data_IF_965343518633
#
_entry.id   IF_965343518633
#
_cell.length_a   1.000
_cell.length_b   1.000
_cell.length_c   1.000
_cell.angle_alpha   90.00
_cell.angle_beta   90.00
_cell.angle_gamma   90.00
#
_symmetry.space_group_name_H-M   'P 1'
#
loop_
_entity.id
_entity.type
_entity.pdbx_description
1 polymer ?
#
# COMPACT_ATOMS: atom_id res chain seq x y z
N UNK A 1 -17.71 -5.59 36.30
CA UNK A 1 -16.98 -5.64 34.93
C UNK A 1 -17.02 -7.12 34.21
N UNK A 2 -17.57 -7.05 33.20
CA UNK A 2 -17.79 -8.15 32.58
C UNK A 2 -16.18 -8.80 32.00
N UNK A 3 -15.53 -10.14 32.23
CA UNK A 3 -14.80 -10.69 31.23
C UNK A 3 -14.80 -10.72 29.54
N UNK A 4 -14.30 -10.46 28.83
CA UNK A 4 -14.56 -10.37 27.57
C UNK A 4 -13.84 -11.67 26.70
N UNK A 5 -14.37 -12.92 26.33
CA UNK A 5 -13.94 -13.57 25.89
C UNK A 5 -13.89 -13.94 24.59
N UNK A 6 -12.68 -13.70 24.15
CA UNK A 6 -12.13 -13.54 22.50
C UNK A 6 -13.29 -15.07 22.07
N UNK A 7 -13.70 -14.71 20.91
CA UNK A 7 -14.51 -15.42 19.85
C UNK A 7 -13.52 -16.26 19.02
N UNK A 8 -13.94 -17.69 19.09
CA UNK A 8 -13.00 -18.76 18.32
C UNK A 8 -12.96 -18.36 16.87
N UNK A 9 -12.01 -18.32 16.17
CA UNK A 9 -12.39 -17.82 14.62
C UNK A 9 -12.75 -19.03 13.95
N UNK A 10 -14.28 -19.12 13.21
CA UNK A 10 -14.46 -20.31 12.38
C UNK A 10 -14.22 -20.27 11.10
N UNK A 11 -12.98 -20.51 10.85
CA UNK A 11 -12.53 -20.24 9.44
C UNK A 11 -11.15 -19.44 9.17
N UNK A 12 -10.25 -20.02 8.89
CA UNK A 12 -9.29 -19.38 8.41
C UNK A 12 -9.09 -19.79 6.75
N UNK A 13 -8.38 -18.42 6.14
CA UNK A 13 -8.26 -18.13 4.52
C UNK A 13 -7.19 -17.65 4.58
N UNK A 14 -6.14 -17.94 3.40
CA UNK A 14 -5.01 -17.92 3.61
C UNK A 14 -4.26 -17.63 2.19
N UNK A 15 -3.65 -16.50 1.76
CA UNK A 15 -3.55 -16.36 0.08
C UNK A 15 -1.94 -15.99 0.04
N UNK A 16 -1.32 -16.71 -0.75
CA UNK A 16 0.12 -16.23 -1.07
C UNK A 16 0.04 -14.71 -1.83
N UNK A 17 0.69 -13.70 -1.09
CA UNK A 17 1.02 -12.65 -1.64
C UNK A 17 2.56 -13.00 -2.28
N UNK A 18 2.84 -12.28 -4.01
CA UNK A 18 4.24 -11.92 -4.18
C UNK A 18 4.56 -11.46 -3.39
N UNK A 19 6.08 -11.39 -3.22
CA UNK A 19 6.88 -10.61 -2.80
C UNK A 19 8.22 -10.42 -3.26
N UNK A 20 8.16 -10.21 -4.75
CA UNK A 20 9.20 -9.97 -5.47
C UNK A 20 10.08 -8.80 -5.43
N UNK A 21 8.91 -7.86 -5.44
CA UNK A 21 9.58 -6.49 -5.29
C UNK A 21 9.96 -6.10 -4.20
N UNK A 22 11.15 -5.75 -4.61
CA UNK A 22 11.93 -5.56 -3.12
C UNK A 22 12.55 -4.19 -2.92
N UNK A 23 12.62 -3.43 -4.04
CA UNK A 23 13.16 -1.53 -4.25
C UNK A 23 12.18 -1.05 -3.87
N UNK A 24 12.51 0.37 -3.14
CA UNK A 24 11.76 1.15 -3.16
C UNK A 24 11.27 2.33 -4.58
N UNK A 25 12.28 1.96 -5.43
CA UNK A 25 12.45 2.70 -6.69
C UNK A 25 11.09 2.66 -7.76
N UNK A 26 10.65 1.49 -6.92
CA UNK A 26 9.03 0.81 -7.83
C UNK A 26 7.66 2.14 -7.32
N UNK A 27 8.41 2.48 -6.39
CA UNK A 27 7.01 4.18 -6.40
C UNK A 27 7.87 5.57 -6.94
N UNK A 28 8.69 5.32 -7.64
CA UNK A 28 9.35 6.61 -8.42
C UNK A 28 8.35 6.82 -9.59
N UNK A 29 7.60 6.26 -10.02
CA UNK A 29 6.45 6.69 -10.61
C UNK A 29 5.73 7.40 -10.81
N UNK A 30 5.24 7.42 -9.12
CA UNK A 30 4.62 8.15 -8.86
C UNK A 30 4.64 10.13 -8.88
N UNK A 31 6.19 9.74 -9.14
CA UNK A 31 6.69 11.42 -9.41
C UNK A 31 6.57 11.41 -10.97
N UNK A 32 6.58 10.88 -11.86
CA UNK A 32 7.17 10.50 -13.68
C UNK A 32 5.35 10.70 -13.90
N UNK A 33 4.42 10.62 -12.78
CA UNK A 33 2.84 10.56 -13.82
C UNK A 33 2.22 11.54 -13.46
N UNK A 34 2.52 12.57 -12.43
CA UNK A 34 2.11 13.82 -12.01
C UNK A 34 1.07 13.19 -10.73
N UNK A 35 1.41 12.16 -9.75
CA UNK A 35 0.28 11.72 -8.60
C UNK A 35 1.19 13.02 -7.56
N UNK A 36 2.40 12.75 -7.82
CA UNK A 36 3.24 13.31 -6.82
C UNK A 36 4.28 15.00 -7.80
N UNK A 37 3.57 15.91 -6.52
CA UNK A 37 4.61 16.81 -7.44
C UNK A 37 6.69 16.78 -7.01
N UNK A 38 7.30 17.48 -8.23
CA UNK A 38 8.36 17.15 -7.48
C UNK A 38 9.21 17.60 -5.93
N UNK A 39 8.44 18.43 -5.69
CA UNK A 39 8.25 19.09 -4.06
C UNK A 39 7.86 18.20 -3.23
N UNK A 40 7.25 16.82 -3.53
CA UNK A 40 6.79 15.73 -2.65
C UNK A 40 5.80 16.08 -2.69
N UNK A 41 4.44 17.06 -2.61
CA UNK A 41 3.58 17.26 -2.42
C UNK A 41 2.60 15.73 -3.67
N UNK A 42 1.50 15.55 -2.46
CA UNK A 42 0.89 14.75 -3.28
C UNK A 42 -0.49 15.81 -4.10
N UNK A 43 -1.02 15.32 -5.35
CA UNK A 43 -1.59 16.48 -6.35
C UNK A 43 -2.83 16.00 -5.59
N UNK A 44 -3.76 17.21 -5.58
CA UNK A 44 -5.22 17.14 -4.50
C UNK A 44 -6.12 17.41 -5.84
N UNK A 45 -7.24 16.81 -5.76
CA UNK A 45 -8.23 16.81 -6.37
C UNK A 45 -9.62 17.34 -5.65
N UNK A 46 -10.60 17.16 -6.43
CA UNK A 46 -11.97 17.27 -5.93
C UNK A 46 -12.05 15.93 -5.31
N UNK A 47 -13.19 16.30 -4.06
CA UNK A 47 -13.37 15.40 -2.96
C UNK A 47 -14.35 14.12 -3.84
N UNK A 48 -14.40 12.86 -3.55
CA UNK A 48 -15.01 11.88 -4.39
C UNK A 48 -15.34 11.27 -3.13
N UNK A 49 -16.02 10.19 -2.99
CA UNK A 49 -16.62 9.17 -1.96
C UNK A 49 -16.86 7.89 -2.32
N UNK A 50 -15.34 6.23 -1.79
CA UNK A 50 -15.61 5.62 -2.53
C UNK A 50 -15.39 4.31 -1.22
N UNK A 51 -16.71 3.78 -1.08
CA UNK A 51 -17.05 2.74 0.21
C UNK A 51 -16.63 4.16 1.50
N UNK A 52 -15.97 3.77 2.57
CA UNK A 52 -15.45 4.46 3.89
C UNK A 52 -14.55 5.00 3.84
N UNK A 53 -13.71 5.65 2.12
CA UNK A 53 -12.99 6.53 2.23
C UNK A 53 -13.75 8.15 1.43
N UNK A 54 -12.57 9.16 1.91
CA UNK A 54 -12.83 10.50 1.20
C UNK A 54 -11.58 10.58 0.35
N UNK A 55 -11.67 10.48 -0.84
CA UNK A 55 -10.75 10.59 -1.81
C UNK A 55 -10.60 12.25 -2.36
N UNK A 56 -9.42 12.95 -1.81
CA UNK A 56 -9.35 14.25 -2.26
C UNK A 56 -7.85 14.03 -2.37
N UNK A 57 -7.28 13.06 -3.09
CA UNK A 57 -6.27 13.37 -3.69
C UNK A 57 -5.62 12.42 -5.19
N UNK A 58 -4.96 12.75 -5.90
CA UNK A 58 -4.66 11.54 -6.73
C UNK A 58 -3.94 10.37 -6.60
N UNK A 59 -3.01 10.39 -5.54
CA UNK A 59 -2.63 8.95 -4.90
C UNK A 59 -3.84 7.99 -4.37
N UNK A 60 -4.92 8.58 -3.76
CA UNK A 60 -5.99 7.91 -3.19
C UNK A 60 -6.99 7.16 -4.50
N UNK A 61 -6.97 8.20 -5.02
CA UNK A 61 -7.50 7.67 -6.67
C UNK A 61 -6.88 6.74 -7.25
N UNK A 62 -5.62 6.73 -7.83
CA UNK A 62 -5.20 5.85 -8.08
C UNK A 62 -4.92 4.40 -7.23
N UNK A 63 -5.09 4.61 -6.02
CA UNK A 63 -5.10 3.37 -5.51
C UNK A 63 -6.54 2.23 -5.19
N UNK A 64 -7.32 2.96 -5.51
CA UNK A 64 -8.89 2.89 -4.99
C UNK A 64 -9.70 2.60 -6.44
N UNK A 65 -9.90 3.78 -7.47
CA UNK A 65 -10.72 3.54 -8.05
C UNK A 65 -9.58 3.02 -9.63
N UNK A 66 -10.55 1.86 -10.17
CA UNK A 66 -9.98 1.52 -11.59
C UNK A 66 -10.18 2.34 -12.69
N UNK A 67 -11.05 3.29 -12.51
CA UNK A 67 -11.43 3.80 -13.85
C UNK A 67 -10.40 5.53 -13.94
N UNK A 68 -9.92 5.43 -12.80
CA UNK A 68 -8.84 6.42 -12.52
C UNK A 68 -8.11 6.43 -13.45
N UNK A 69 -7.68 7.99 -14.16
CA UNK A 69 -6.52 7.66 -15.27
C UNK A 69 -5.29 7.31 -14.83
N UNK A 70 -4.74 7.11 -13.48
CA UNK A 70 -3.41 6.95 -12.73
C UNK A 70 -3.41 5.59 -12.55
N UNK A 71 -4.70 4.67 -12.78
CA UNK A 71 -4.69 3.06 -12.27
C UNK A 71 -3.69 2.22 -12.70
N UNK A 72 -3.66 2.24 -14.12
CA UNK A 72 -2.71 1.22 -15.13
C UNK A 72 -1.24 1.79 -15.11
N UNK A 73 -0.68 2.95 -13.73
CA UNK A 73 0.50 2.93 -13.51
C UNK A 73 1.43 1.96 -12.52
N UNK A 74 0.51 0.41 -12.53
CA UNK A 74 0.69 -0.61 -11.27
C UNK A 74 0.03 -1.69 -12.47
N UNK A 75 0.65 -2.27 -13.44
CA UNK A 75 -0.48 -3.48 -13.80
C UNK A 75 -1.35 -4.58 -12.48
N UNK A 76 -1.79 -5.45 -12.64
CA UNK A 76 -2.64 -5.87 -11.83
C UNK A 76 -1.47 -6.97 -10.82
N UNK A 77 -0.55 -7.93 -11.51
CA UNK A 77 0.23 -8.24 -10.82
C UNK A 77 1.17 -7.34 -10.26
N UNK A 78 1.66 -6.47 -10.54
CA UNK A 78 2.34 -5.12 -9.52
C UNK A 78 1.30 -5.04 -8.24
N UNK A 79 0.61 -4.68 -8.70
CA UNK A 79 -0.99 -4.58 -7.36
C UNK A 79 -0.99 -5.67 -6.30
N UNK A 80 -0.84 -6.61 -6.69
CA UNK A 80 -0.65 -7.77 -6.09
C UNK A 80 0.61 -7.83 -4.96
N UNK A 81 1.65 -7.31 -5.23
CA UNK A 81 3.02 -7.51 -4.57
C UNK A 81 3.06 -6.71 -3.17
N UNK A 82 3.54 -7.76 -2.28
CA UNK A 82 3.87 -7.47 -0.80
C UNK A 82 3.79 -5.80 -0.77
N UNK A 83 5.06 -4.73 -1.41
CA UNK A 83 5.34 -3.82 -1.10
C UNK A 83 4.37 -3.26 -1.13
N UNK A 84 3.61 -3.34 -2.44
CA UNK A 84 2.62 -2.45 -2.91
C UNK A 84 1.05 -2.44 -2.17
N UNK A 85 0.86 -3.79 -1.90
CA UNK A 85 -0.16 -3.70 -0.76
C UNK A 85 -0.24 -3.27 0.83
N UNK A 86 1.04 -3.23 1.11
CA UNK A 86 1.58 -2.53 2.53
C UNK A 86 1.49 -1.31 1.89
N UNK A 87 2.04 -0.49 1.10
CA UNK A 87 2.29 0.91 0.55
C UNK A 87 0.17 1.19 0.90
N UNK A 88 -0.47 0.36 0.46
CA UNK A 88 -1.59 0.83 -0.01
C UNK A 88 -2.58 1.28 1.14
N UNK A 89 -2.10 -0.08 1.96
CA UNK A 89 -2.23 -0.33 3.57
C UNK A 89 -2.25 1.11 4.58
N UNK A 90 -0.53 1.45 4.26
CA UNK A 90 0.00 2.48 4.78
C UNK A 90 -0.89 4.26 4.52
N UNK A 91 -0.98 4.40 3.56
CA UNK A 91 -1.84 5.56 2.27
C UNK A 91 -2.97 5.87 2.60
N UNK A 92 -4.13 4.48 2.96
CA UNK A 92 -5.50 4.71 3.31
C UNK A 92 -5.42 4.66 4.35
N UNK A 93 -4.81 4.13 5.11
CA UNK A 93 -4.93 4.41 6.81
C UNK A 93 -6.33 3.38 7.56
N UNK A 94 -6.50 3.65 8.68
CA UNK A 94 -7.85 3.06 8.68
C UNK A 94 -8.89 4.72 9.62
N UNK A 95 -10.02 4.02 10.14
CA UNK A 95 -10.76 5.12 10.23
C UNK A 95 -10.59 6.04 10.90
N UNK A 96 -9.34 6.47 11.26
CA UNK A 96 -9.14 8.08 12.04
C UNK A 96 -8.32 8.99 11.21
N UNK A 97 -8.67 9.19 9.93
CA UNK A 97 -7.95 10.07 8.90
C UNK A 97 -6.48 10.17 8.95
N UNK A 98 -5.96 9.36 9.02
CA UNK A 98 -4.09 9.14 8.88
C UNK A 98 -3.84 9.84 7.38
N UNK A 99 -4.40 10.65 6.99
CA UNK A 99 -3.41 11.64 5.43
C UNK A 99 -2.46 12.29 5.85
N UNK A 100 -1.58 12.06 4.93
CA UNK A 100 -0.67 13.40 4.73
C UNK A 100 -0.55 13.99 3.31
N UNK A 101 -0.17 15.30 3.25
CA UNK A 101 -0.38 16.07 2.20
C UNK A 101 1.36 15.63 1.33
N UNK A 102 2.17 14.86 2.08
CA UNK A 102 3.21 14.74 1.21
C UNK A 102 3.33 12.93 1.55
N UNK A 103 4.47 12.44 0.38
CA UNK A 103 4.36 11.11 -0.03
C UNK A 103 5.35 10.52 0.88
N UNK A 104 6.52 11.69 1.43
CA UNK A 104 7.51 10.83 2.17
C UNK A 104 7.37 10.22 3.52
N UNK A 105 5.95 10.81 4.09
CA UNK A 105 5.90 9.78 5.27
C UNK A 105 5.33 8.99 4.84
N UNK A 106 4.58 8.34 3.97
CA UNK A 106 4.24 7.12 3.54
C UNK A 106 5.16 6.07 2.80
N UNK A 107 6.24 6.80 2.45
CA UNK A 107 7.65 5.82 1.80
C UNK A 107 8.23 5.11 2.74
N UNK A 108 8.38 6.44 3.51
CA UNK A 108 9.56 6.40 4.99
C UNK A 108 8.97 5.19 5.94
N UNK A 109 7.51 5.21 6.05
CA UNK A 109 7.19 4.27 7.25
C UNK A 109 6.60 2.46 5.92
N UNK A 110 6.45 2.96 4.89
CA UNK A 110 6.78 1.49 3.92
C UNK A 110 8.00 0.61 4.10
N UNK A 111 8.63 1.28 3.99
CA UNK A 111 10.15 0.99 4.01
C UNK A 111 10.49 0.05 5.46
N UNK A 112 10.15 1.06 6.60
CA UNK A 112 10.80 0.45 7.57
C UNK A 112 9.44 -0.28 8.03
N UNK A 113 8.27 -0.67 7.65
CA UNK A 113 7.61 -2.16 8.23
C UNK A 113 7.99 -3.17 6.99
N UNK A 114 8.42 -2.83 6.11
CA UNK A 114 8.77 -3.90 4.85
C UNK A 114 10.22 -4.29 5.12
N UNK A 115 11.02 -3.46 5.46
CA UNK A 115 12.54 -4.26 6.56
C UNK A 115 12.03 -4.98 7.35
N UNK A 116 10.80 -4.88 8.59
CA UNK A 116 11.20 -5.57 9.75
C UNK A 116 10.37 -6.72 9.63
N UNK A 117 9.44 -6.63 8.21
CA UNK A 117 8.33 -7.77 7.89
C UNK A 117 9.53 -9.14 7.02
N UNK A 118 10.24 -8.72 5.89
CA UNK A 118 10.89 -9.23 4.99
C UNK A 118 12.39 -9.70 5.60
N UNK A 119 12.75 -10.84 5.38
CA UNK A 119 14.03 -11.29 5.80
C UNK A 119 14.59 -12.20 4.52
N UNK A 120 15.73 -11.93 4.12
CA UNK A 120 16.60 -12.74 2.93
C UNK A 120 17.47 -14.24 3.94
N UNK A 121 16.32 -15.02 3.28
CA UNK A 121 17.38 -16.71 3.76
C UNK A 121 17.97 -17.25 2.52
N UNK A 122 19.46 -17.56 3.20
CA UNK A 122 20.03 -18.34 1.72
C UNK A 122 19.30 -20.24 1.85
N UNK A 123 18.56 -20.00 1.25
CA UNK A 123 18.03 -21.53 0.68
C UNK A 123 19.00 -22.66 0.27
N UNK A 124 19.71 -23.46 1.30
CA UNK A 124 20.48 -24.66 1.26
C UNK A 124 20.08 -25.70 0.71
N UNK A 125 20.25 -25.24 -1.16
CA UNK A 125 19.57 -26.75 -2.05
C UNK A 125 20.42 -27.96 -1.04
N UNK A 126 19.59 -28.51 -0.99
CA UNK A 126 19.59 -30.43 -0.27
C UNK A 126 20.36 -30.83 -1.73
N UNK A 127 21.71 -31.35 -1.41
CA UNK A 127 22.21 -31.57 -2.82
C UNK A 127 22.34 -33.30 -2.72
N UNK A 128 21.54 -33.73 -3.68
CA UNK A 128 20.88 -34.87 -4.01
C UNK A 128 22.42 -36.27 -4.14
#
# INVERSE_FOLDING_TARGET
MGVRHGMAAGKVEVTEIPCSVTSMTFFDRLTDQDVVRESGHIVKCFDDFYEDFTISDELRKMLLLEDSDNYEMYNDAERQEFLFLLFKHICLGGAVCQYEDFIEPYLTTTKVIYKDLVSVAKIQQLRN
#
